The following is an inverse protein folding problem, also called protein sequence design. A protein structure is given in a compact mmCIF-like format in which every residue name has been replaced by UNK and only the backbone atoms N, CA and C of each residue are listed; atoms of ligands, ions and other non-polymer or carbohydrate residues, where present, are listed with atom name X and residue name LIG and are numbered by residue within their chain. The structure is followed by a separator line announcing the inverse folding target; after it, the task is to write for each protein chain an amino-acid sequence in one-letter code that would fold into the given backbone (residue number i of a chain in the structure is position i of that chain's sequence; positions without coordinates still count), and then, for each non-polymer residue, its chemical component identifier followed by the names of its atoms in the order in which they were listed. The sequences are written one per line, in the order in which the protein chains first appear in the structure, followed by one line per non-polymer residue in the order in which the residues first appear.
data_IF_814900359826
#
_entry.id   IF_814900359826
#
_cell.length_a   1.000
_cell.length_b   1.000
_cell.length_c   1.000
_cell.angle_alpha   90.00
_cell.angle_beta   90.00
_cell.angle_gamma   90.00
#
_symmetry.space_group_name_H-M   'P 1'
#
loop_
_entity.id
_entity.type
_entity.pdbx_description
1 polymer ?
#
# COMPACT_ATOMS: atom_id res chain seq x y z
N UNK A 1 15.95 14.18 -23.43
CA UNK A 1 14.93 12.77 -23.11
C UNK A 1 15.85 12.26 -22.23
N UNK A 2 17.15 12.15 -21.96
CA UNK A 2 17.67 11.81 -20.01
C UNK A 2 17.26 12.44 -19.15
N UNK A 3 17.17 13.75 -19.19
CA UNK A 3 15.89 14.24 -18.39
C UNK A 3 14.60 13.97 -18.20
N UNK A 4 14.06 13.65 -18.93
CA UNK A 4 12.72 12.82 -18.72
C UNK A 4 12.54 11.92 -18.10
N UNK A 5 13.21 11.24 -18.57
CA UNK A 5 13.51 9.25 -17.64
C UNK A 5 14.19 9.56 -16.42
N UNK A 6 15.01 10.29 -16.06
CA UNK A 6 15.63 10.79 -15.19
C UNK A 6 14.31 11.21 -13.83
N UNK A 7 13.42 11.91 -14.54
CA UNK A 7 12.59 12.44 -13.33
C UNK A 7 11.60 11.32 -13.45
N UNK A 8 10.96 10.98 -14.45
CA UNK A 8 10.31 9.48 -14.29
C UNK A 8 10.57 8.38 -13.34
N UNK A 9 11.91 8.72 -13.15
CA UNK A 9 12.54 7.41 -12.46
C UNK A 9 12.93 7.95 -10.61
N UNK A 10 12.58 8.91 -11.07
CA UNK A 10 12.36 9.86 -9.29
C UNK A 10 10.80 9.51 -8.43
N UNK A 11 10.26 8.37 -9.01
CA UNK A 11 8.98 7.79 -8.05
C UNK A 11 9.61 7.07 -6.96
N UNK A 12 8.71 6.72 -5.39
CA UNK A 12 8.98 6.23 -4.26
C UNK A 12 7.74 5.09 -4.57
N UNK A 13 8.04 4.43 -3.81
CA UNK A 13 7.60 2.76 -3.33
C UNK A 13 7.32 2.75 -1.88
N UNK A 14 5.85 2.73 -1.42
CA UNK A 14 5.49 2.69 0.10
C UNK A 14 4.49 1.60 0.22
N UNK A 15 4.53 1.05 1.38
CA UNK A 15 3.78 0.15 1.99
C UNK A 15 2.87 1.08 2.87
N UNK A 16 1.34 0.61 2.86
CA UNK A 16 0.47 1.22 3.97
C UNK A 16 -0.14 0.16 4.91
N UNK A 17 -0.53 0.27 5.80
CA UNK A 17 -0.81 -0.33 6.59
C UNK A 17 -2.33 -1.08 6.82
N UNK A 18 -3.28 -1.53 7.13
CA UNK A 18 -4.62 -1.48 7.15
C UNK A 18 -4.92 -2.64 7.02
N UNK A 19 -6.65 -3.07 7.96
CA UNK A 19 -7.46 -3.97 7.78
C UNK A 19 -7.70 -4.33 6.62
N UNK A 20 -8.28 -5.45 6.07
CA UNK A 20 -8.96 -5.79 4.91
C UNK A 20 -9.77 -4.66 4.69
N UNK A 21 -10.95 -4.73 5.57
CA UNK A 21 -12.23 -4.10 5.18
C UNK A 21 -12.06 -2.82 5.30
N UNK A 22 -10.91 -2.06 5.64
CA UNK A 22 -10.38 -0.51 5.39
C UNK A 22 -9.96 -0.59 4.10
N UNK A 23 -9.04 -1.17 3.79
CA UNK A 23 -8.25 -1.01 2.47
C UNK A 23 -9.50 -1.51 1.15
N UNK A 24 -10.64 -2.01 1.56
CA UNK A 24 -12.20 -2.52 0.64
C UNK A 24 -12.44 -1.19 -0.03
N UNK A 25 -12.67 -0.11 1.45
CA UNK A 25 -13.46 0.99 1.38
C UNK A 25 -12.48 1.77 0.81
N UNK A 26 -11.18 1.99 0.94
CA UNK A 26 -10.48 3.03 -0.40
C UNK A 26 -10.17 2.54 -1.06
N UNK A 27 -10.20 1.01 -1.95
CA UNK A 27 -10.46 1.32 -2.89
C UNK A 27 -11.94 1.19 -3.92
N UNK A 28 -12.38 0.89 -3.02
CA UNK A 28 -14.44 1.81 -3.77
C UNK A 28 -14.10 3.08 -3.65
N UNK A 29 -13.93 4.01 -3.09
CA UNK A 29 -13.71 5.31 -2.77
C UNK A 29 -12.57 6.13 -3.64
N UNK A 30 -11.34 5.44 -3.97
CA UNK A 30 -10.30 5.78 -5.09
C UNK A 30 -9.09 6.38 -4.15
N UNK A 31 -9.27 6.14 -2.77
CA UNK A 31 -8.55 6.98 -1.38
C UNK A 31 -7.65 6.07 -0.79
N UNK A 32 -6.50 6.79 -0.43
CA UNK A 32 -5.67 6.00 0.89
C UNK A 32 -5.97 6.82 1.75
N UNK A 33 -6.41 6.15 3.32
CA UNK A 33 -6.43 7.07 4.78
C UNK A 33 -5.37 6.03 5.67
N UNK A 34 -4.58 6.52 6.26
CA UNK A 34 -3.47 5.68 6.73
C UNK A 34 -3.01 6.50 8.58
N UNK A 35 -2.81 5.44 9.06
CA UNK A 35 -2.36 5.66 10.26
C UNK A 35 -3.46 6.68 11.51
N UNK A 36 -4.49 5.93 11.30
CA UNK A 36 -5.88 6.43 11.89
C UNK A 36 -6.57 8.01 11.29
N UNK A 37 -5.54 8.33 10.39
CA UNK A 37 -6.61 9.25 8.86
C UNK A 37 -5.93 10.24 9.59
N UNK A 38 -4.44 10.69 9.82
CA UNK A 38 -3.39 11.49 9.75
C UNK A 38 -3.24 11.89 8.64
N UNK A 39 -2.44 13.34 8.67
CA UNK A 39 -2.17 13.81 7.26
C UNK A 39 -0.63 13.78 6.80
N UNK A 40 0.37 13.10 8.33
CA UNK A 40 1.49 13.31 7.78
C UNK A 40 2.12 12.36 6.96
N UNK A 41 1.56 10.82 7.29
CA UNK A 41 2.10 10.08 6.28
C UNK A 41 1.46 10.32 4.77
N UNK A 42 0.29 10.94 4.43
CA UNK A 42 -0.09 10.99 2.80
C UNK A 42 0.33 12.22 2.61
N UNK A 43 1.24 13.24 3.02
CA UNK A 43 1.64 14.00 2.49
C UNK A 43 3.18 13.85 2.29
N UNK A 44 4.04 12.52 2.62
CA UNK A 44 5.10 11.99 1.94
C UNK A 44 5.26 11.59 0.84
N UNK A 45 3.97 11.46 0.43
CA UNK A 45 3.72 10.58 -1.07
C UNK A 45 3.12 11.23 -2.36
N UNK A 46 4.15 11.88 -3.40
CA UNK A 46 4.01 12.50 -4.68
C UNK A 46 3.41 11.69 -5.57
N UNK A 47 2.65 12.74 -6.24
CA UNK A 47 2.20 12.23 -7.61
C UNK A 47 2.85 11.40 -8.06
N UNK A 48 2.54 10.46 -8.70
CA UNK A 48 2.83 8.99 -9.40
C UNK A 48 3.84 8.33 -8.65
N UNK A 49 3.84 8.52 -6.96
CA UNK A 49 4.15 7.41 -6.30
C UNK A 49 3.27 6.23 -6.06
N UNK A 50 3.60 4.83 -6.17
CA UNK A 50 2.85 3.66 -5.64
C UNK A 50 2.69 3.19 -4.54
N UNK A 51 1.99 2.76 -3.91
CA UNK A 51 1.82 2.31 -2.99
C UNK A 51 0.75 1.03 -2.64
N UNK A 52 1.55 -0.10 -1.93
CA UNK A 52 0.90 -1.49 -1.83
C UNK A 52 0.28 -1.20 -0.32
N UNK A 53 -0.86 -1.89 -0.12
CA UNK A 53 -1.39 -2.29 1.24
C UNK A 53 -0.98 -3.32 1.51
N UNK A 54 -0.78 -3.49 2.75
CA UNK A 54 -0.42 -5.07 3.40
C UNK A 54 -2.03 -4.55 5.00
N UNK A 55 -2.16 -5.86 4.98
CA UNK A 55 -3.46 -6.31 5.70
C UNK A 55 -2.54 -7.84 6.51
N UNK A 56 -2.84 -7.56 7.94
CA UNK A 56 -2.35 -8.17 8.84
C UNK A 56 -3.38 -9.39 9.40
N UNK A 57 -4.65 -8.43 9.46
CA UNK A 57 -5.74 -9.03 9.17
C UNK A 57 -7.22 -8.59 8.52
N UNK A 58 -8.00 -9.20 8.58
CA UNK A 58 -9.49 -8.78 8.34
C UNK A 58 -10.49 -7.70 8.58
N UNK A 59 -10.11 -7.51 9.99
CA UNK A 59 -11.01 -6.03 10.42
C UNK A 59 -9.65 -5.90 11.66
N UNK A 60 -10.25 -4.63 12.63
CA UNK A 60 -9.81 -4.30 13.38
C UNK A 60 -10.79 -4.81 14.60
N UNK A 61 -11.88 -5.36 14.66
CA UNK A 61 -12.79 -5.82 15.49
C UNK A 61 -12.36 -7.52 15.98
N UNK A 62 -11.87 -8.02 14.70
CA UNK A 62 -11.89 -9.58 14.20
C UNK A 62 -9.63 -9.49 14.39
N UNK A 63 -9.68 -10.76 14.96
CA UNK A 63 -8.14 -10.96 15.39
C UNK A 63 -8.05 -11.82 14.03
N UNK A 64 -8.66 -12.59 13.48
CA UNK A 64 -8.28 -13.37 12.10
C UNK A 64 -7.05 -12.74 11.41
N UNK A 65 -6.37 -13.75 11.38
CA UNK A 65 -5.31 -13.05 10.25
C UNK A 65 -5.34 -13.04 9.20
N UNK A 66 -5.03 -12.08 8.47
CA UNK A 66 -5.03 -12.34 7.00
C UNK A 66 -3.61 -12.11 6.18
N UNK A 67 -2.88 -11.64 6.53
CA UNK A 67 -0.95 -12.02 6.36
C UNK A 67 -0.42 -11.59 4.96
N UNK A 68 -1.47 -10.81 4.02
CA UNK A 68 -1.65 -10.28 2.54
C UNK A 68 -1.30 -9.13 2.16
N UNK A 69 -0.38 -9.19 1.15
CA UNK A 69 -0.16 -7.94 0.27
C UNK A 69 -2.26 -7.62 -0.61
N UNK A 70 -2.39 -6.74 -0.40
CA UNK A 70 -4.65 -6.52 -0.34
C UNK A 70 -4.34 -5.75 -1.68
N UNK A 71 -3.77 -4.95 -2.02
CA UNK A 71 -3.88 -3.53 -2.60
C UNK A 71 -2.95 -2.73 -3.60
N UNK A 72 -3.02 -2.31 -4.64
CA UNK A 72 -2.19 -2.13 -5.61
C UNK A 72 -2.45 -0.71 -6.00
N UNK A 73 -2.09 0.38 -5.90
CA UNK A 73 -2.28 1.47 -6.01
C UNK A 73 -1.37 2.87 -6.53
N UNK A 74 -1.70 3.49 -7.13
CA UNK A 74 -0.81 4.86 -7.93
C UNK A 74 -1.71 6.08 -7.27
N UNK A 75 -0.46 6.75 -6.55
CA UNK A 75 -0.98 8.31 -6.43
C UNK A 75 -0.87 9.63 -7.27
N UNK A 76 -2.56 9.84 -7.49
CA UNK A 76 -2.77 10.52 -9.10
C UNK A 76 -2.80 11.68 -9.08
N UNK A 77 -2.41 12.57 -7.58
CA UNK A 77 -2.45 14.05 -7.88
C UNK A 77 -1.45 14.25 -6.30
N UNK A 78 -1.33 15.78 -6.38
CA UNK A 78 -0.72 16.47 -4.59
C UNK A 78 -1.56 17.09 -3.91
N UNK A 79 -2.81 16.24 -3.73
CA UNK A 79 -3.61 16.94 -3.15
C UNK A 79 -3.77 15.89 -1.95
N UNK A 80 -3.75 16.64 -0.28
CA UNK A 80 -4.54 16.02 0.76
C UNK A 80 -5.48 16.47 1.08
N UNK A 81 -6.71 15.45 1.30
CA UNK A 81 -7.61 16.36 1.85
C UNK A 81 -8.18 15.61 2.80
N UNK A 82 -9.34 16.77 4.04
CA UNK A 82 -9.79 15.60 5.08
C UNK A 82 -11.22 15.64 4.24
N UNK A 83 -12.04 14.38 4.85
CA UNK A 83 -13.75 13.82 4.64
C UNK A 83 -14.05 13.56 5.94
N UNK A 84 -14.98 14.29 5.77
CA UNK A 84 -16.20 14.40 7.46
C UNK A 84 -17.03 12.90 7.33
N UNK A 85 -16.76 12.00 8.10
CA UNK A 85 -16.99 10.72 8.43
C UNK A 85 -18.05 10.27 9.91
N UNK A 86 -18.26 11.79 9.89
CA UNK A 86 -19.67 12.06 11.01
C UNK A 86 -19.04 11.68 12.31
N UNK A 87 -19.68 12.41 13.43
CA UNK A 87 -19.31 11.63 15.05
C UNK A 87 -17.92 12.47 14.72
N UNK A 88 -17.42 13.83 14.53
CA UNK A 88 -16.60 14.74 15.25
C UNK A 88 -15.24 13.84 14.23
N UNK A 89 -15.30 12.86 13.50
CA UNK A 89 -13.99 12.39 12.69
C UNK A 89 -13.60 12.81 11.22
N UNK A 90 -12.72 13.22 11.36
CA UNK A 90 -12.38 13.79 9.93
C UNK A 90 -10.90 13.66 9.55
N UNK A 91 -11.13 12.18 8.99
CA UNK A 91 -9.34 11.92 8.64
C UNK A 91 -9.57 12.05 7.18
N UNK A 92 -7.70 12.48 7.02
CA UNK A 92 -7.15 12.78 6.01
C UNK A 92 -6.90 12.03 5.05
N UNK A 93 -7.02 11.97 3.68
CA UNK A 93 -7.09 10.96 2.33
C UNK A 93 -6.74 11.41 1.59
N UNK A 94 -5.84 10.45 0.41
CA UNK A 94 -5.05 11.12 -0.67
C UNK A 94 -5.75 10.51 -1.55
N UNK A 95 -5.66 10.63 -2.93
CA UNK A 95 -6.52 10.14 -4.00
C UNK A 95 -5.53 9.31 -4.47
N UNK A 96 -6.36 7.96 -4.87
CA UNK A 96 -5.28 6.51 -5.35
C UNK A 96 -5.93 6.32 -6.50
N UNK A 97 -5.23 5.84 -7.82
CA UNK A 97 -5.59 5.22 -8.63
C UNK A 97 -5.38 3.48 -8.33
N UNK A 98 -6.07 3.06 -7.52
CA UNK A 98 -5.89 1.37 -7.45
C UNK A 98 -5.83 0.63 -8.70
N UNK A 99 -5.05 0.06 -8.78
CA UNK A 99 -4.90 -1.42 -10.05
C UNK A 99 -5.70 -2.94 -9.68
N UNK A 100 -6.25 -3.21 -10.78
CA UNK A 100 -6.85 -4.62 -10.34
C UNK A 100 -5.91 -5.68 -10.27
N UNK A 101 -5.61 -6.25 -9.28
CA UNK A 101 -4.45 -7.23 -9.05
C UNK A 101 -4.92 -8.28 -7.82
N UNK A 102 -4.58 -9.29 -7.65
CA UNK A 102 -4.56 -10.48 -6.72
C UNK A 102 -4.26 -10.48 -5.25
N UNK A 103 -4.20 -10.87 -3.87
CA UNK A 103 -4.12 -10.29 -2.84
C UNK A 103 -3.06 -11.36 -2.76
N UNK A 104 -1.98 -11.33 -1.86
CA UNK A 104 -0.87 -11.82 -2.39
C UNK A 104 -0.49 -12.58 -0.99
N UNK A 105 -0.21 -13.78 -0.81
CA UNK A 105 0.25 -14.00 1.26
C UNK A 105 1.82 -12.91 0.88
N UNK A 106 2.28 -12.53 2.44
CA UNK A 106 3.63 -12.10 2.52
C UNK A 106 4.54 -13.39 2.64
N UNK A 107 3.92 -14.97 3.05
CA UNK A 107 4.89 -16.33 3.72
C UNK A 107 5.74 -16.39 2.64
N UNK A 108 5.79 -16.34 1.47
CA UNK A 108 6.70 -16.91 0.11
C UNK A 108 7.60 -15.61 -0.03
N UNK A 109 7.22 -14.50 0.03
CA UNK A 109 8.15 -13.25 -0.09
C UNK A 109 9.23 -12.77 1.32
N UNK A 110 8.60 -13.32 2.56
CA UNK A 110 9.07 -13.04 3.69
C UNK A 110 10.93 -12.78 3.62
N UNK A 111 11.84 -14.05 2.79
CA UNK A 111 13.36 -14.32 3.14
C UNK A 111 13.64 -13.10 1.58
N UNK A 112 12.91 -13.01 0.78
CA UNK A 112 13.36 -12.21 -0.13
C UNK A 112 13.29 -10.95 -0.27
N UNK A 113 12.18 -10.09 0.63
CA UNK A 113 12.10 -8.40 1.00
C UNK A 113 13.15 -7.91 1.99
N UNK A 114 13.85 -7.06 1.13
CA UNK A 114 15.11 -6.55 1.66
C UNK A 114 14.51 -5.49 3.14
N UNK A 115 12.87 -5.06 2.78
CA UNK A 115 12.72 -4.33 4.34
C UNK A 115 12.60 -5.08 5.42
N UNK A 116 12.40 -6.54 5.41
CA UNK A 116 12.64 -7.66 6.36
C UNK A 116 13.65 -8.28 7.18
N UNK A 117 14.47 -7.40 7.87
CA UNK A 117 15.51 -6.82 8.32
C UNK A 117 16.17 -8.63 9.57
N UNK A 118 14.95 -9.01 9.75
CA UNK A 118 14.96 -10.54 10.93
C UNK A 118 13.47 -11.31 10.31
N UNK A 119 13.28 -12.32 9.65
CA UNK A 119 12.78 -13.49 9.42
C UNK A 119 12.26 -13.68 10.88
N UNK A 120 12.26 -13.75 11.92
CA UNK A 120 11.74 -14.24 13.19
C UNK A 120 10.85 -12.65 13.21
N UNK A 121 11.16 -12.08 12.99
CA UNK A 121 10.57 -10.31 13.76
C UNK A 121 10.26 -9.74 12.56
N UNK A 122 9.23 -10.79 11.39
CA UNK A 122 9.12 -9.93 10.12
C UNK A 122 7.88 -8.58 10.07
N UNK A 123 7.33 -9.43 10.66
CA UNK A 123 5.59 -8.34 11.30
C UNK A 123 6.20 -6.74 11.51
N UNK A 124 7.68 -6.66 12.43
CA UNK A 124 8.24 -5.24 12.77
C UNK A 124 8.23 -4.31 12.24
N UNK A 125 8.44 -4.30 10.97
CA UNK A 125 8.10 -3.35 10.13
C UNK A 125 6.63 -2.51 9.69
N UNK A 126 5.29 -3.69 9.81
CA UNK A 126 4.12 -3.53 9.45
C UNK A 126 3.68 -2.32 10.84
N UNK A 127 4.45 -2.43 12.31
CA UNK A 127 4.06 -1.56 13.23
C UNK A 127 3.85 0.12 12.64
N UNK A 128 4.80 0.49 11.81
CA UNK A 128 4.89 1.99 11.53
C UNK A 128 3.49 2.42 10.71
N UNK A 129 3.01 1.49 10.53
CA UNK A 129 1.34 1.88 9.45
C UNK A 129 2.11 2.29 7.99
N UNK A 130 2.98 3.23 7.43
CA UNK A 130 3.28 3.75 6.76
C UNK A 130 4.82 4.12 6.63
N UNK A 131 5.43 3.26 5.47
CA UNK A 131 7.23 3.72 5.29
C UNK A 131 7.50 2.97 3.77
N UNK A 132 8.61 3.85 3.37
CA UNK A 132 9.11 3.54 2.04
C UNK A 132 9.93 2.41 2.12
N UNK A 133 9.66 1.60 0.76
CA UNK A 133 10.32 0.68 0.49
C UNK A 133 11.22 0.87 -1.08
N UNK A 134 12.10 -0.61 -1.46
CA UNK A 134 13.32 0.03 -2.02
C UNK A 134 12.38 -0.41 -3.48
N UNK A 135 12.57 -0.59 -5.01
CA UNK A 135 12.01 -0.94 -6.10
C UNK A 135 11.93 -2.15 -6.08
N UNK A 136 12.95 -2.17 -6.05
CA UNK A 136 13.26 -3.79 -5.64
C UNK A 136 12.49 -4.79 -5.08
N UNK A 137 11.98 -4.38 -4.03
CA UNK A 137 11.01 -4.61 -2.88
C UNK A 137 9.79 -4.86 -3.94
N UNK A 138 9.53 -3.19 -4.16
CA UNK A 138 8.26 -3.46 -4.48
C UNK A 138 7.84 -4.22 -5.72
N UNK A 139 9.26 -4.08 -6.85
CA UNK A 139 8.47 -5.53 -7.68
C UNK A 139 8.28 -6.84 -7.89
N UNK A 140 9.42 -7.26 -6.84
CA UNK A 140 9.15 -8.76 -6.12
C UNK A 140 7.33 -8.61 -5.66
N UNK A 141 7.00 -8.01 -5.08
CA UNK A 141 5.38 -7.84 -4.41
C UNK A 141 4.76 -7.58 -5.78
N UNK A 142 4.80 -6.29 -6.57
CA UNK A 142 3.78 -5.81 -7.24
C UNK A 142 3.84 -7.31 -8.47
N UNK A 143 4.95 -8.02 -9.09
CA UNK A 143 4.67 -9.34 -9.50
C UNK A 143 3.89 -10.36 -8.87
N UNK A 144 3.63 -10.90 -8.38
CA UNK A 144 3.07 -11.80 -7.54
C UNK A 144 1.64 -11.11 -7.57
N UNK A 145 1.22 -9.67 -7.34
CA UNK A 145 0.12 -9.37 -7.07
C UNK A 145 -0.42 -9.60 -8.68
N UNK A 146 0.16 -9.02 -10.06
CA UNK A 146 -0.60 -9.20 -11.23
C UNK A 146 -0.04 -10.26 -11.92
N UNK A 147 0.73 -11.20 -11.80
CA UNK A 147 1.20 -12.46 -12.25
C UNK A 147 -0.29 -13.57 -12.61
N UNK A 148 -0.90 -13.77 -11.35
CA UNK A 148 -1.81 -14.51 -11.65
C UNK A 148 -2.89 -14.37 -12.62
N UNK A 149 -3.14 -12.86 -13.18
CA UNK A 149 -3.81 -12.40 -14.07
C UNK A 149 -3.68 -12.58 -15.64
N UNK A 150 -1.86 -12.42 -15.50
CA UNK A 150 -1.24 -12.87 -16.51
C UNK A 150 -1.23 -13.89 -17.27
N UNK A 151 -1.07 -14.97 -16.28
CA UNK A 151 -1.09 -16.42 -16.38
C UNK A 151 -2.80 -17.08 -17.15
N UNK A 152 -3.82 -16.35 -16.33
CA UNK A 152 -5.31 -16.76 -16.91
C UNK A 152 -5.44 -16.16 -18.16
N UNK A 153 -4.67 -15.44 -18.60
CA UNK A 153 -4.70 -14.96 -19.87
C UNK A 153 -4.61 -16.14 -21.61
N UNK A 154 -3.53 -16.80 -20.78
CA UNK A 154 -3.08 -17.74 -21.90
C UNK A 154 -3.65 -19.68 -21.58
#
# INVERSE_FOLDING_TARGET
MRLLTQVQNNKRYWIGVASLDHVMKGIDGGFAQLCHGKEAPLKKMKNGDWIIYYSSKVSLKQSTPHQKFTALGKVIDDDVFQFDMGNDFMPFRRNIDFISCTETSIHPLIPHLAFIKNEKRWGYPFRFGHFEISEKDFKLIAEKMVEVKSTNLN
#
